data_IF_012590020153
#
_entry.id   IF_012590020153
#
_cell.length_a   1.000
_cell.length_b   1.000
_cell.length_c   1.000
_cell.angle_alpha   90.00
_cell.angle_beta   90.00
_cell.angle_gamma   90.00
#
_symmetry.space_group_name_H-M   'P 1'
#
loop_
_entity.id
_entity.type
_entity.pdbx_description
1 polymer ?
#
# COMPACT_ATOMS: atom_id res chain seq x y z
N UNK A 1 -6.02 13.28 -14.38
CA UNK A 1 -5.90 11.96 -13.54
C UNK A 1 -5.65 10.66 -14.40
N UNK A 2 -7.03 10.55 -14.89
CA UNK A 2 -7.32 9.73 -15.62
C UNK A 2 -6.88 9.15 -17.37
N UNK A 3 -6.16 10.28 -17.74
CA UNK A 3 -5.57 10.27 -18.84
C UNK A 3 -4.16 10.28 -18.75
N UNK A 4 -3.85 10.29 -17.68
CA UNK A 4 -2.10 9.79 -16.94
C UNK A 4 -2.08 8.64 -16.70
N UNK A 5 -3.10 7.82 -16.38
CA UNK A 5 -3.52 6.30 -15.65
C UNK A 5 -3.40 5.71 -17.31
N UNK A 6 -4.07 5.50 -18.15
CA UNK A 6 -4.32 5.16 -19.27
C UNK A 6 -2.58 5.00 -20.08
N UNK A 7 -2.13 6.65 -20.35
CA UNK A 7 -0.80 6.39 -20.27
C UNK A 7 0.45 5.65 -19.63
N UNK A 8 0.00 5.63 -18.34
CA UNK A 8 0.87 4.56 -17.82
C UNK A 8 0.47 3.22 -17.91
N UNK A 9 -0.69 2.65 -17.86
CA UNK A 9 -0.63 1.61 -18.44
C UNK A 9 -0.44 1.20 -19.92
N UNK A 10 -0.84 1.90 -20.86
CA UNK A 10 -0.51 1.53 -22.43
C UNK A 10 0.90 1.12 -22.85
N UNK A 11 1.41 2.51 -22.41
CA UNK A 11 3.13 2.59 -22.86
C UNK A 11 3.93 2.68 -21.03
N UNK A 12 3.71 2.80 -20.22
CA UNK A 12 4.71 2.57 -18.52
C UNK A 12 4.70 4.03 -18.16
N UNK A 13 5.35 4.16 -17.00
CA UNK A 13 5.12 5.24 -16.26
C UNK A 13 6.67 5.93 -16.95
N UNK A 14 8.00 5.22 -17.17
CA UNK A 14 8.98 6.21 -17.72
C UNK A 14 9.00 7.02 -19.13
N UNK A 15 7.77 6.10 -20.25
CA UNK A 15 7.97 6.48 -21.37
C UNK A 15 6.45 7.68 -21.32
N UNK A 16 6.15 7.81 -20.16
CA UNK A 16 4.74 8.66 -20.22
C UNK A 16 5.41 10.36 -20.00
N UNK A 17 5.21 10.90 -21.17
CA UNK A 17 5.38 12.55 -20.29
C UNK A 17 4.18 13.55 -20.00
N UNK A 18 4.59 14.22 -19.50
CA UNK A 18 3.61 16.03 -18.81
C UNK A 18 3.03 16.30 -20.26
N UNK A 19 3.30 16.49 -21.12
CA UNK A 19 3.07 16.81 -22.45
C UNK A 19 1.93 15.61 -23.54
N UNK A 20 2.41 14.68 -23.17
CA UNK A 20 1.54 13.17 -23.52
C UNK A 20 0.21 13.58 -22.75
N UNK A 21 0.35 13.91 -21.54
CA UNK A 21 -0.61 13.51 -20.37
C UNK A 21 -1.80 15.45 -20.67
N UNK A 22 -1.32 16.26 -21.38
CA UNK A 22 -1.60 17.50 -21.22
C UNK A 22 -2.68 17.24 -22.54
N UNK A 23 -1.81 16.94 -23.31
CA UNK A 23 -2.22 16.37 -25.16
C UNK A 23 -3.79 15.37 -24.53
N UNK A 24 -3.52 14.22 -23.84
CA UNK A 24 -4.67 13.35 -24.05
C UNK A 24 -5.66 13.87 -22.89
N UNK A 25 -5.83 14.65 -22.33
CA UNK A 25 -6.46 15.12 -21.05
C UNK A 25 -7.14 16.12 -21.88
N UNK A 26 -6.67 16.92 -23.12
CA UNK A 26 -7.18 18.07 -23.38
C UNK A 26 -6.86 19.11 -22.29
N UNK A 27 -6.00 19.51 -21.80
CA UNK A 27 -5.96 20.23 -21.01
C UNK A 27 -4.71 21.69 -21.14
N UNK A 28 -4.44 22.59 -20.50
CA UNK A 28 -3.64 23.45 -20.74
C UNK A 28 -2.24 23.25 -19.96
N UNK A 29 -1.08 23.12 -20.41
CA UNK A 29 0.59 23.08 -18.94
C UNK A 29 -0.16 23.74 -17.87
N UNK A 30 -0.28 25.37 -17.69
CA UNK A 30 -0.74 25.91 -16.43
C UNK A 30 -1.61 25.32 -15.66
N UNK A 31 -2.47 24.32 -16.45
CA UNK A 31 -4.04 23.98 -15.32
C UNK A 31 -2.96 22.65 -15.01
N UNK A 32 -2.10 21.83 -15.91
CA UNK A 32 -1.60 20.73 -15.00
C UNK A 32 -1.06 21.17 -14.17
N UNK A 33 0.33 22.39 -14.05
CA UNK A 33 1.07 22.82 -12.96
C UNK A 33 0.09 23.12 -11.67
N UNK A 34 -1.50 23.69 -11.75
CA UNK A 34 -1.48 24.45 -10.94
C UNK A 34 -1.86 23.14 -9.86
N UNK A 35 -2.35 22.27 -10.51
CA UNK A 35 -2.67 20.57 -9.50
C UNK A 35 -1.57 20.10 -9.02
N UNK A 36 -0.75 19.57 -10.32
CA UNK A 36 0.06 18.73 -9.95
C UNK A 36 1.82 19.34 -10.23
N UNK A 37 2.65 18.98 -9.93
CA UNK A 37 4.39 19.34 -9.58
C UNK A 37 5.12 18.38 -10.82
N UNK A 38 4.73 17.68 -11.07
CA UNK A 38 4.88 16.68 -12.32
C UNK A 38 4.30 15.37 -12.06
N UNK A 39 4.75 14.49 -12.82
CA UNK A 39 3.67 13.06 -13.18
C UNK A 39 3.63 12.10 -11.95
N UNK A 40 4.85 12.44 -10.75
CA UNK A 40 4.99 11.82 -9.63
C UNK A 40 3.64 12.10 -8.84
N UNK A 41 3.64 12.90 -8.74
CA UNK A 41 2.40 13.79 -8.08
C UNK A 41 0.66 12.63 -9.00
N UNK A 42 1.10 12.61 -9.80
CA UNK A 42 0.13 11.74 -10.43
C UNK A 42 -0.18 9.93 -10.14
N UNK A 43 1.28 9.76 -9.86
CA UNK A 43 1.01 8.22 -9.38
C UNK A 43 0.42 8.19 -7.95
N UNK A 44 1.09 9.20 -7.36
CA UNK A 44 0.65 8.82 -5.68
C UNK A 44 -0.75 8.77 -5.38
N UNK A 45 -1.50 9.43 -6.86
CA UNK A 45 -3.16 9.04 -6.50
C UNK A 45 -3.12 7.60 -6.42
N UNK A 46 -2.17 6.52 -6.86
CA UNK A 46 -2.45 5.31 -6.61
C UNK A 46 -2.78 5.10 -4.84
N UNK A 47 -2.13 5.69 -4.51
CA UNK A 47 -2.61 5.77 -3.00
C UNK A 47 -4.16 5.80 -2.08
N UNK A 48 -4.53 6.63 -3.21
CA UNK A 48 -6.28 6.59 -2.80
C UNK A 48 -6.98 5.40 -3.26
N UNK A 49 -6.65 4.55 -4.23
CA UNK A 49 -7.17 3.30 -4.89
C UNK A 49 -7.18 2.51 -3.79
N UNK A 50 -5.56 2.50 -2.77
CA UNK A 50 -5.29 1.29 -1.78
C UNK A 50 -6.07 1.68 -0.58
N UNK A 51 -6.13 2.95 -0.71
CA UNK A 51 -7.06 3.36 0.72
C UNK A 51 -8.29 3.36 0.82
N UNK A 52 -9.19 3.48 -0.95
CA UNK A 52 -10.72 2.98 -0.80
C UNK A 52 -11.03 1.17 -0.35
N UNK A 53 -9.98 0.19 -1.22
CA UNK A 53 -9.75 -0.86 -1.08
C UNK A 53 -9.27 -1.33 0.41
N UNK A 54 -8.75 -0.29 1.44
CA UNK A 54 -8.62 -0.76 2.86
C UNK A 54 -10.05 -0.64 3.63
N UNK A 55 -10.59 0.69 2.69
CA UNK A 55 -12.31 0.56 3.56
C UNK A 55 -13.34 -0.71 3.13
N UNK A 56 -13.08 -0.73 1.86
CA UNK A 56 -13.50 -2.33 1.28
C UNK A 56 -13.43 -3.60 2.12
N UNK A 57 -12.20 -3.53 2.35
CA UNK A 57 -11.82 -4.84 3.33
C UNK A 57 -11.72 -4.81 4.62
N UNK A 58 -12.43 -3.38 5.16
CA UNK A 58 -13.08 -3.04 6.58
C UNK A 58 -14.10 -3.71 6.58
N UNK A 59 -15.09 -3.65 5.79
CA UNK A 59 -16.24 -4.62 5.79
C UNK A 59 -16.79 -6.02 5.50
N UNK A 60 -15.52 -6.20 4.86
CA UNK A 60 -15.44 -7.87 4.80
C UNK A 60 -14.38 -8.58 5.67
N UNK A 61 -14.24 -7.81 6.34
CA UNK A 61 -13.74 -8.69 7.53
C UNK A 61 -14.70 -9.76 8.35
N UNK A 62 -14.14 -10.54 8.76
CA UNK A 62 -15.16 -11.91 9.61
C UNK A 62 -14.93 -11.12 11.06
N UNK A 63 -16.67 -10.62 11.60
CA UNK A 63 -16.23 -10.12 13.29
C UNK A 63 -15.36 -11.36 13.84
N UNK A 64 -15.54 -12.97 13.80
CA UNK A 64 -15.11 -13.46 14.63
C UNK A 64 -13.66 -14.08 14.51
N UNK A 65 -12.58 -13.00 13.48
CA UNK A 65 -11.50 -13.39 13.33
C UNK A 65 -11.02 -13.14 14.76
N UNK A 66 -9.99 -13.36 15.09
CA UNK A 66 -9.09 -12.28 16.14
C UNK A 66 -8.04 -11.63 15.20
N UNK A 67 -7.85 -10.31 16.07
CA UNK A 67 -6.64 -9.31 15.88
C UNK A 67 -5.64 -9.94 14.62
N UNK A 68 -5.15 -10.65 14.99
CA UNK A 68 -4.08 -11.34 14.72
C UNK A 68 -3.97 -11.97 13.44
N UNK A 69 -5.32 -12.37 12.86
CA UNK A 69 -6.11 -13.30 11.41
C UNK A 69 -6.51 -12.04 11.01
N UNK A 70 -6.83 -11.16 11.64
CA UNK A 70 -7.50 -9.70 11.03
C UNK A 70 -6.32 -9.08 10.04
N UNK A 71 -4.68 -8.81 10.74
CA UNK A 71 -3.93 -8.36 10.29
C UNK A 71 -3.37 -9.24 8.97
N UNK A 72 -3.24 -10.46 9.01
CA UNK A 72 -3.26 -11.18 8.05
C UNK A 72 -4.02 -11.74 6.94
N UNK A 73 -5.25 -11.57 7.29
CA UNK A 73 -6.45 -11.14 6.25
C UNK A 73 -6.17 -10.21 5.26
N UNK A 74 -6.14 -8.65 5.95
CA UNK A 74 -5.54 -7.47 5.24
C UNK A 74 -4.71 -7.53 3.96
N UNK A 75 -3.20 -8.02 5.06
CA UNK A 75 -2.06 -7.97 4.05
C UNK A 75 -2.53 -9.33 2.82
N UNK A 76 -2.95 -10.17 3.02
CA UNK A 76 -2.85 -11.05 2.40
C UNK A 76 -3.97 -10.49 0.75
N UNK A 77 -4.93 -9.80 1.02
CA UNK A 77 -6.00 -9.39 0.29
C UNK A 77 -5.26 -7.92 -0.27
N UNK A 78 -5.05 -7.31 0.53
CA UNK A 78 -3.99 -5.99 -0.33
C UNK A 78 -3.09 -6.14 -1.36
N UNK A 79 -2.25 -7.47 -0.96
CA UNK A 79 -1.02 -8.07 -1.97
C UNK A 79 -1.79 -8.94 -2.89
N UNK A 80 -3.17 -9.57 -2.86
CA UNK A 80 -3.44 -10.03 -4.26
C UNK A 80 -4.06 -9.04 -5.40
N UNK A 81 -4.67 -7.78 -4.41
CA UNK A 81 -5.13 -6.57 -5.14
C UNK A 81 -3.90 -6.04 -5.97
N UNK A 82 -2.77 -5.81 -5.43
CA UNK A 82 -1.81 -5.29 -6.09
C UNK A 82 -1.01 -6.14 -7.49
N UNK A 83 -1.25 -7.44 -7.53
CA UNK A 83 -0.55 -8.46 -8.12
C UNK A 83 -1.35 -8.58 -9.09
N UNK A 84 -3.03 -8.53 -8.85
CA UNK A 84 -3.85 -9.14 -9.58
C UNK A 84 -4.44 -7.32 -10.90
N UNK A 85 -4.54 -6.22 -10.46
CA UNK A 85 -4.83 -5.10 -10.44
C UNK A 85 -4.23 -4.08 -10.90
N UNK A 86 -2.83 -4.05 -10.63
CA UNK A 86 -1.50 -2.68 -10.77
C UNK A 86 -0.43 -3.56 -11.18
N UNK A 87 0.12 -2.89 -11.93
CA UNK A 87 1.23 -3.49 -13.37
C UNK A 87 2.66 -3.36 -12.33
N UNK A 88 3.49 -4.21 -12.13
CA UNK A 88 4.65 -4.59 -11.13
C UNK A 88 5.55 -3.33 -11.27
N UNK A 89 5.32 -2.53 -12.41
CA UNK A 89 6.37 -1.46 -13.01
C UNK A 89 5.66 -0.07 -12.89
N UNK A 90 4.65 0.07 -12.35
CA UNK A 90 3.80 1.37 -11.78
C UNK A 90 4.00 1.34 -10.01
N UNK A 91 3.98 0.05 -9.42
CA UNK A 91 4.31 -0.15 -7.88
C UNK A 91 5.94 -0.01 -7.80
N UNK A 92 6.72 -0.57 -8.53
CA UNK A 92 7.93 -0.06 -8.79
C UNK A 92 8.29 1.23 -8.40
N UNK A 93 8.08 2.04 -9.91
CA UNK A 93 8.11 3.48 -9.88
C UNK A 93 7.30 4.43 -8.53
N UNK A 94 6.33 4.01 -7.98
CA UNK A 94 5.70 4.57 -6.73
C UNK A 94 7.00 4.08 -5.89
N UNK A 95 7.46 3.45 -5.72
CA UNK A 95 8.29 2.68 -4.41
C UNK A 95 9.76 4.04 -5.18
N UNK A 96 10.11 3.64 -6.03
CA UNK A 96 11.30 4.50 -6.13
C UNK A 96 11.32 6.26 -6.04
N UNK A 97 9.91 6.54 -6.71
CA UNK A 97 9.61 7.75 -6.48
C UNK A 97 9.36 8.24 -4.56
N UNK A 98 8.93 7.15 -4.15
CA UNK A 98 9.10 8.00 -2.69
C UNK A 98 9.96 7.89 -2.00
N UNK A 99 11.45 7.29 -2.56
CA UNK A 99 12.63 6.98 -1.73
C UNK A 99 13.34 8.62 -2.13
N UNK A 100 13.28 9.00 -3.60
CA UNK A 100 13.99 10.15 -4.31
C UNK A 100 13.31 11.43 -4.09
N UNK A 101 11.80 11.31 -3.87
CA UNK A 101 11.15 12.81 -3.58
C UNK A 101 11.74 13.20 -2.49
N UNK A 102 11.79 14.45 -2.57
CA UNK A 102 11.85 16.03 -1.41
C UNK A 102 10.67 16.24 -0.87
N UNK A 103 9.45 15.93 -1.54
CA UNK A 103 8.07 16.37 -0.67
C UNK A 103 7.57 15.70 0.41
N UNK A 104 6.31 15.17 0.18
CA UNK A 104 5.57 13.81 1.52
C UNK A 104 5.82 13.24 0.82
N UNK A 105 5.85 11.77 1.48
CA UNK A 105 6.15 10.34 1.44
C UNK A 105 4.64 10.05 1.52
N UNK A 106 3.61 9.59 0.61
CA UNK A 106 2.38 9.09 1.04
C UNK A 106 2.46 7.86 1.48
N UNK A 107 3.73 6.91 1.14
CA UNK A 107 3.47 5.64 1.84
C UNK A 107 3.96 5.47 3.03
N UNK A 108 4.51 6.79 3.81
CA UNK A 108 4.26 7.06 5.41
C UNK A 108 3.62 8.11 5.83
N UNK A 109 2.35 8.26 4.90
CA UNK A 109 1.28 9.36 5.39
C UNK A 109 0.47 8.47 6.92
N UNK A 110 0.57 8.74 7.91
CA UNK A 110 -0.57 8.28 8.96
C UNK A 110 -2.11 8.50 8.82
N UNK A 111 -2.20 9.49 7.72
CA UNK A 111 -3.17 9.71 7.98
C UNK A 111 -4.15 9.41 7.09
N UNK A 112 -3.88 8.22 6.34
CA UNK A 112 -4.04 6.76 4.96
C UNK A 112 -4.76 6.16 5.77
N UNK A 113 -5.86 5.95 5.41
CA UNK A 113 -6.81 4.61 5.84
C UNK A 113 -6.12 3.55 5.98
N UNK A 114 -5.38 2.69 5.65
CA UNK A 114 -4.47 1.86 5.59
C UNK A 114 -4.09 2.24 7.37
N UNK A 115 -3.30 3.12 7.52
CA UNK A 115 -2.33 3.18 8.63
C UNK A 115 -3.83 3.39 10.28
N UNK A 116 -4.47 3.50 9.44
CA UNK A 116 -5.92 4.37 10.23
C UNK A 116 -7.17 2.62 11.22
N UNK A 117 -6.80 1.96 9.61
CA UNK A 117 -7.06 0.90 10.31
C UNK A 117 -6.54 -0.41 10.76
N UNK A 118 -5.17 -0.57 10.60
CA UNK A 118 -4.30 -1.36 11.05
C UNK A 118 -4.07 -0.94 12.21
N UNK A 119 -3.73 0.34 12.86
CA UNK A 119 -4.17 0.93 13.87
C UNK A 119 -5.05 0.15 14.88
N UNK A 120 -5.79 0.53 14.90
CA UNK A 120 -7.22 -0.09 15.24
C UNK A 120 -7.19 -1.17 15.70
N UNK A 121 -6.76 -2.19 14.55
CA UNK A 121 -6.94 -3.70 14.67
C UNK A 121 -6.04 -3.94 15.71
N UNK A 122 -4.80 -3.70 15.74
CA UNK A 122 -3.81 -3.62 16.92
C UNK A 122 -3.95 -2.90 18.03
N UNK A 123 -4.67 -1.85 18.46
CA UNK A 123 -5.22 -1.11 19.79
C UNK A 123 -6.50 -2.37 19.59
N UNK A 124 -7.34 -2.89 19.37
CA UNK A 124 -8.12 -3.85 19.79
C UNK A 124 -7.72 -5.30 20.57
N UNK A 125 -6.53 -5.63 19.42
CA UNK A 125 -5.77 -7.11 19.68
C UNK A 125 -5.01 -7.06 21.26
N UNK A 126 -4.80 -5.82 21.48
CA UNK A 126 -3.75 -5.28 22.44
C UNK A 126 -4.77 -5.49 24.21
N UNK A 127 -5.93 -5.04 23.51
CA UNK A 127 -7.19 -4.61 24.59
C UNK A 127 -7.75 -6.27 25.39
N UNK A 128 -7.66 -6.80 23.97
CA UNK A 128 -8.42 -8.29 24.38
C UNK A 128 -7.35 -9.14 24.41
N UNK A 129 -6.13 -8.61 24.39
CA UNK A 129 -4.92 -10.09 25.04
C UNK A 129 -4.35 -10.31 23.93
N UNK A 130 -4.61 -10.43 22.28
CA UNK A 130 -4.37 -11.40 21.45
C UNK A 130 -3.19 -10.78 20.61
N UNK A 131 -3.15 -9.79 20.59
CA UNK A 131 -1.47 -8.99 20.37
C UNK A 131 -1.10 -8.53 21.80
N UNK A 132 0.47 -9.03 21.66
CA UNK A 132 1.22 -8.80 22.85
C UNK A 132 1.17 -7.17 23.52
N UNK A 133 1.46 -6.63 24.55
CA UNK A 133 1.70 -5.40 24.49
C UNK A 133 3.20 -4.74 25.42
N UNK A 134 3.95 -6.06 24.66
CA UNK A 134 5.63 -5.19 24.60
C UNK A 134 5.95 -4.03 24.09
N UNK A 135 5.18 -4.03 23.12
CA UNK A 135 5.79 -2.86 22.54
C UNK A 135 4.40 -2.10 22.65
N UNK A 136 3.93 -0.44 21.94
CA UNK A 136 3.17 0.36 21.71
C UNK A 136 2.60 -0.06 20.24
N UNK A 137 1.22 0.25 20.02
CA UNK A 137 0.43 0.54 18.90
C UNK A 137 1.35 0.91 17.33
N UNK A 138 2.45 2.11 17.74
CA UNK A 138 3.16 2.85 16.59
C UNK A 138 4.14 2.24 16.73
N UNK A 139 4.43 1.43 17.55
CA UNK A 139 5.96 0.66 17.44
C UNK A 139 5.53 -0.75 16.15
N UNK A 140 4.33 -1.44 16.94
CA UNK A 140 3.98 -2.40 16.19
C UNK A 140 3.55 -2.06 14.86
N UNK A 141 3.18 -1.68 14.49
CA UNK A 141 2.71 -0.91 12.90
C UNK A 141 3.65 -0.11 12.05
N UNK A 142 4.47 0.50 13.14
CA UNK A 142 5.63 1.12 12.14
C UNK A 142 6.74 -0.40 11.38
N UNK A 143 6.34 -1.69 12.70
CA UNK A 143 7.43 -2.86 11.95
C UNK A 143 7.06 -3.85 10.91
N UNK A 144 4.76 -3.87 11.09
CA UNK A 144 4.35 -4.40 10.24
C UNK A 144 4.18 -3.81 8.89
N UNK A 145 4.06 -2.47 8.80
CA UNK A 145 4.23 -1.41 7.72
C UNK A 145 5.81 -1.49 7.05
N UNK A 146 6.44 -1.99 7.32
CA UNK A 146 8.28 -2.16 7.40
C UNK A 146 7.96 -3.61 6.13
N UNK A 147 7.57 -4.78 7.18
CA UNK A 147 7.26 -5.83 6.56
C UNK A 147 6.63 -5.81 5.41
N UNK A 148 5.62 -5.58 5.09
CA UNK A 148 4.46 -5.11 3.92
C UNK A 148 5.65 -4.52 2.45
N UNK A 149 5.92 -3.14 3.14
CA UNK A 149 7.20 -2.80 2.18
C UNK A 149 8.06 -3.77 1.84
N UNK A 150 8.58 -4.36 2.59
CA UNK A 150 9.59 -5.34 2.12
C UNK A 150 9.85 -6.49 1.29
N UNK A 151 8.07 -6.80 1.46
CA UNK A 151 7.63 -8.02 0.84
C UNK A 151 7.45 -7.32 -0.50
N UNK A 152 6.63 -6.45 -1.14
CA UNK A 152 6.25 -5.51 -2.08
C UNK A 152 7.53 -5.19 -2.95
N UNK A 153 8.86 -4.59 -2.23
CA UNK A 153 9.65 -4.24 -2.81
C UNK A 153 10.21 -5.30 -3.52
N UNK A 154 10.74 -6.15 -2.69
CA UNK A 154 10.85 -7.76 -3.23
C UNK A 154 10.30 -7.99 -4.35
N UNK A 155 9.13 -8.30 -4.55
CA UNK A 155 8.09 -8.86 -5.45
C UNK A 155 8.59 -7.81 -7.05
N UNK A 156 8.45 -6.64 -6.48
CA UNK A 156 8.96 -5.17 -7.51
C UNK A 156 10.45 -5.49 -8.56
N UNK A 157 11.22 -5.89 -7.46
CA UNK A 157 12.60 -6.72 -7.79
C UNK A 157 12.63 -7.21 -8.75
N UNK A 158 11.61 -8.60 -8.09
CA UNK A 158 11.52 -10.21 -9.10
C UNK A 158 10.76 -9.87 -10.29
N UNK A 159 10.14 -8.75 -10.41
CA UNK A 159 9.53 -8.36 -11.90
C UNK A 159 8.14 -8.81 -11.96
N UNK A 160 7.68 -9.34 -10.74
CA UNK A 160 6.31 -10.16 -10.55
C UNK A 160 6.88 -11.45 -10.59
N UNK A 161 7.52 -12.40 -10.78
CA UNK A 161 8.03 -13.35 -11.13
C UNK A 161 6.93 -14.55 -10.23
N UNK A 162 6.83 -14.38 -9.01
CA UNK A 162 6.16 -14.96 -7.91
C UNK A 162 4.72 -14.49 -7.60
N UNK A 163 3.62 -15.31 -6.83
CA UNK A 163 2.43 -14.91 -6.34
C UNK A 163 2.83 -13.88 -5.15
N UNK A 164 2.82 -12.72 -5.08
CA UNK A 164 2.97 -11.60 -4.27
C UNK A 164 1.95 -12.49 -2.49
N UNK A 165 0.65 -12.36 -3.21
CA UNK A 165 -0.45 -12.91 -2.23
C UNK A 165 0.07 -14.35 -1.31
N UNK A 166 0.82 -14.98 -2.16
CA UNK A 166 0.80 -16.15 -1.59
C UNK A 166 2.02 -16.39 -0.82
N UNK A 167 3.08 -15.64 -1.19
CA UNK A 167 4.24 -15.63 -0.35
C UNK A 167 4.26 -14.77 0.89
N UNK A 168 3.15 -13.76 0.51
CA UNK A 168 3.04 -13.00 1.87
C UNK A 168 2.12 -13.91 2.84
N UNK A 169 1.50 -14.72 2.23
CA UNK A 169 0.63 -15.34 3.54
C UNK A 169 1.26 -16.22 4.06
N UNK A 170 2.72 -16.54 3.09
CA UNK A 170 3.57 -17.80 4.08
C UNK A 170 3.84 -17.09 5.03
N UNK A 171 4.47 -15.82 4.62
CA UNK A 171 6.00 -15.08 5.24
C UNK A 171 5.35 -14.40 6.31
N UNK A 172 4.52 -13.46 6.09
CA UNK A 172 4.19 -12.71 7.07
C UNK A 172 3.61 -13.22 8.30
N UNK A 173 3.03 -14.08 8.12
CA UNK A 173 2.53 -14.81 9.86
C UNK A 173 3.95 -14.97 10.43
N UNK A 174 5.42 -15.38 10.04
CA UNK A 174 6.38 -15.81 10.44
C UNK A 174 7.55 -14.42 10.82
N UNK A 175 7.19 -13.40 10.04
CA UNK A 175 7.69 -12.27 10.60
C UNK A 175 6.98 -11.41 11.55
N UNK A 176 5.58 -11.56 11.91
CA UNK A 176 4.79 -11.32 12.93
C UNK A 176 4.83 -11.95 14.33
N UNK A 177 4.89 -13.57 14.74
CA UNK A 177 5.19 -14.22 15.65
C UNK A 177 5.31 -13.45 16.72
N UNK A 178 6.19 -12.64 16.76
CA UNK A 178 6.25 -12.00 17.91
C UNK A 178 5.37 -10.95 17.88
N UNK A 179 4.03 -10.86 17.67
CA UNK A 179 3.25 -9.68 17.91
C UNK A 179 1.95 -10.72 18.82
N UNK A 180 1.83 -11.95 18.40
CA UNK A 180 0.87 -13.00 19.31
C UNK A 180 1.58 -12.43 20.59
N UNK A 181 -0.12 -12.70 21.48
CA UNK A 181 -0.59 -12.18 22.48
C UNK A 181 -0.29 -14.07 23.52
N UNK A 182 0.17 -14.06 24.32
CA UNK A 182 0.27 -15.14 25.02
C UNK A 182 -1.13 -15.76 24.89
N UNK A 183 -1.00 -17.11 24.17
CA UNK A 183 -2.39 -18.36 24.58
C UNK A 183 -2.29 -18.38 26.19
N UNK A 184 -3.83 -18.01 26.79
CA UNK A 184 -3.93 -18.29 28.09
C UNK A 184 -4.21 -20.09 28.32
#
# INVERSE_FOLDING_TARGET
VSAAWELFYEKGYDATTVDDIIRLSDTSKGSFYYYFDGKDALLNTLSTVLDDLYLSLKEEMDPYMDSFEKLMFLNYRSHLFMERSIKVDLLASLYSTQLISKGERSLLDQNREYYKLISSVMEEGQKRGEINRRKSVSELLKYYSLCERALVTDWCLNKGSYSLAEYSREYMPIMMESFKGKQL
#
